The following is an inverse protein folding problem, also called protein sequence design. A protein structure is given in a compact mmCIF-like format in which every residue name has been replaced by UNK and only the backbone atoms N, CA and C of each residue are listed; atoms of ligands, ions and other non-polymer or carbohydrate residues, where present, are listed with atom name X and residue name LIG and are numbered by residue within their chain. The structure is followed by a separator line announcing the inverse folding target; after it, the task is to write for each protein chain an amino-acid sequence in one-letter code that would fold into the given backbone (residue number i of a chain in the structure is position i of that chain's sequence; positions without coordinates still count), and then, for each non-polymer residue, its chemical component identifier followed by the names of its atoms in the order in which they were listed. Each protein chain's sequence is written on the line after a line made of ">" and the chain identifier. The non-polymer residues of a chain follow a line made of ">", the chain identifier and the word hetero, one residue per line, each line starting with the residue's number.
data_IF_282709323786
#
_entry.id   IF_282709323786
#
_cell.length_a   1.000
_cell.length_b   1.000
_cell.length_c   1.000
_cell.angle_alpha   90.00
_cell.angle_beta   90.00
_cell.angle_gamma   90.00
#
_symmetry.space_group_name_H-M   'P 1'
#
loop_
_entity.id
_entity.type
_entity.pdbx_description
1 polymer ?
#
# COMPACT_ATOMS: atom_id res chain seq x y z
N UNK A 1 -3.28 21.89 -2.39
CA UNK A 1 -4.67 22.67 -2.66
C UNK A 1 -5.21 21.92 -3.86
N UNK A 2 -6.50 20.73 -3.65
CA UNK A 2 -7.09 20.56 -4.36
C UNK A 2 -7.76 21.01 -5.56
N UNK A 3 -7.80 20.27 -6.54
CA UNK A 3 -7.80 20.66 -8.45
C UNK A 3 -9.54 20.79 -8.33
N UNK A 4 -10.02 21.98 -8.19
CA UNK A 4 -11.07 22.48 -8.23
C UNK A 4 -12.16 21.87 -7.70
N UNK A 5 -11.85 21.59 -6.10
CA UNK A 5 -13.07 20.75 -5.53
C UNK A 5 -13.10 19.34 -5.56
N UNK A 6 -11.82 18.91 -6.21
CA UNK A 6 -11.85 17.71 -6.50
C UNK A 6 -10.95 16.38 -4.90
N UNK A 7 -11.97 15.59 -4.51
CA UNK A 7 -11.34 14.95 -3.16
C UNK A 7 -10.55 13.72 -3.73
N UNK A 8 -9.39 13.40 -3.15
CA UNK A 8 -8.99 12.29 -3.40
C UNK A 8 -7.73 12.22 -4.58
N UNK A 9 -6.89 13.10 -4.55
CA UNK A 9 -6.28 13.65 -6.17
C UNK A 9 -5.17 12.53 -5.62
N UNK A 10 -4.82 12.22 -4.98
CA UNK A 10 -3.29 11.62 -4.76
C UNK A 10 -4.03 10.34 -3.66
N UNK A 11 -3.85 8.83 -4.16
CA UNK A 11 -3.92 7.77 -3.15
C UNK A 11 -2.85 7.42 -3.18
N UNK A 12 -2.71 6.18 -1.93
CA UNK A 12 -1.95 5.32 -1.96
C UNK A 12 -2.36 4.09 -1.30
N UNK A 13 -2.16 2.92 -1.49
CA UNK A 13 -2.75 1.68 -1.40
C UNK A 13 -1.66 0.34 -0.95
N UNK A 14 -1.59 0.19 0.27
CA UNK A 14 -0.32 -0.41 0.78
C UNK A 14 -1.01 -2.19 0.45
N UNK A 15 0.06 -3.08 0.13
CA UNK A 15 -0.61 -4.48 -0.67
C UNK A 15 0.75 -5.59 -0.24
N UNK A 16 0.28 -6.23 0.81
CA UNK A 16 1.23 -7.65 1.15
C UNK A 16 0.89 -8.80 -0.08
N UNK A 17 0.07 -8.80 -0.62
CA UNK A 17 -0.23 -9.88 -1.27
C UNK A 17 -1.14 -10.51 -1.73
N UNK A 18 -2.08 -10.29 0.00
CA UNK A 18 -3.08 -11.32 0.78
C UNK A 18 -4.18 -11.13 -0.65
N UNK A 19 -5.27 -11.93 0.30
CA UNK A 19 -6.05 -11.63 -1.04
C UNK A 19 -7.27 -10.29 -0.59
N UNK A 20 -7.10 -10.88 0.91
CA UNK A 20 -7.83 -9.30 1.48
C UNK A 20 -6.94 -7.86 0.84
N UNK A 21 -5.69 -7.75 0.47
CA UNK A 21 -5.39 -7.11 0.08
C UNK A 21 -5.71 -6.67 -0.86
N UNK A 22 -5.87 -7.64 -1.99
CA UNK A 22 -6.32 -7.37 -3.23
C UNK A 22 -7.86 -6.74 -3.04
N UNK A 23 -8.57 -7.23 -2.12
CA UNK A 23 -10.01 -6.59 -1.92
C UNK A 23 -10.17 -5.40 -2.27
N UNK A 24 -9.01 -4.74 -1.13
CA UNK A 24 -8.79 -3.48 -0.66
C UNK A 24 -8.22 -2.30 -1.99
N UNK A 25 -7.34 -3.24 -3.02
CA UNK A 25 -6.83 -2.51 -3.93
C UNK A 25 -7.71 -2.33 -4.89
N UNK A 26 -8.95 -3.42 -5.26
CA UNK A 26 -9.94 -3.22 -6.24
C UNK A 26 -10.63 -1.60 -5.82
N UNK A 27 -11.17 -1.64 -4.24
CA UNK A 27 -11.70 -0.31 -3.66
C UNK A 27 -10.95 0.80 -3.72
N UNK A 28 -9.60 0.56 -4.04
CA UNK A 28 -8.95 1.96 -3.92
C UNK A 28 -8.95 2.39 -5.56
N UNK A 29 -8.72 1.17 -6.36
CA UNK A 29 -8.70 1.51 -7.92
C UNK A 29 -10.13 2.09 -8.13
N UNK A 30 -11.11 1.81 -7.63
CA UNK A 30 -12.42 2.72 -7.80
C UNK A 30 -12.42 3.30 -7.68
N UNK A 31 -12.29 4.09 -6.38
CA UNK A 31 -12.14 5.64 -6.01
C UNK A 31 -11.15 6.54 -7.17
N UNK A 32 -10.25 5.49 -7.47
CA UNK A 32 -8.41 6.25 -8.27
C UNK A 32 -9.74 6.94 -9.38
N UNK A 33 -10.34 6.14 -10.26
CA UNK A 33 -10.92 6.14 -10.82
C UNK A 33 -11.92 7.18 -11.18
N UNK A 34 -12.98 6.99 -10.24
CA UNK A 34 -14.12 8.12 -9.93
C UNK A 34 -13.49 9.63 -9.87
N UNK A 35 -12.15 9.67 -9.05
CA UNK A 35 -11.59 10.65 -8.97
C UNK A 35 -10.53 11.43 -10.16
N UNK A 36 -10.09 10.74 -10.84
CA UNK A 36 -9.25 10.63 -11.86
C UNK A 36 -7.77 11.14 -10.51
N UNK A 37 -7.26 10.16 -9.62
CA UNK A 37 -6.23 10.51 -9.03
C UNK A 37 -5.12 10.02 -9.65
N UNK A 38 -3.92 10.07 -8.98
CA UNK A 38 -2.88 10.08 -9.19
C UNK A 38 -2.68 9.10 -7.93
N UNK A 39 -2.19 7.99 -8.66
CA UNK A 39 -2.95 6.17 -8.04
C UNK A 39 -1.16 5.59 -7.67
N UNK A 40 -0.97 4.93 -6.32
CA UNK A 40 0.44 4.11 -5.99
C UNK A 40 -0.40 3.27 -5.14
N UNK A 41 1.06 2.33 -5.32
CA UNK A 41 0.66 1.33 -4.00
C UNK A 41 2.20 0.79 -4.08
N UNK A 42 2.15 0.66 -2.60
CA UNK A 42 3.60 -0.06 -1.97
C UNK A 42 3.12 -1.39 -1.66
N UNK A 43 4.21 -2.04 -1.30
CA UNK A 43 4.58 -3.45 -0.79
C UNK A 43 5.32 -3.36 -0.39
N UNK A 44 5.57 -3.55 1.35
CA UNK A 44 6.76 -3.63 1.93
C UNK A 44 7.35 -4.71 2.46
N UNK A 45 8.34 -5.40 3.00
CA UNK A 45 8.66 -6.72 3.07
C UNK A 45 9.35 -6.01 4.77
N UNK A 46 8.85 -7.13 5.07
CA UNK A 46 9.32 -7.02 6.44
C UNK A 46 11.01 -7.50 6.58
N UNK A 47 11.63 -6.88 7.54
CA UNK A 47 12.98 -6.75 7.78
C UNK A 47 12.89 -7.63 9.24
N UNK A 48 13.08 -8.52 9.93
CA UNK A 48 13.27 -8.67 11.17
C UNK A 48 14.43 -8.66 11.98
N UNK A 49 15.52 -8.45 11.09
CA UNK A 49 16.83 -8.07 11.79
C UNK A 49 17.42 -6.41 10.97
N UNK A 50 18.81 -6.41 11.99
CA UNK A 50 19.30 -4.76 11.49
C UNK A 50 20.36 -5.95 10.08
N UNK A 51 20.45 -5.41 9.40
CA UNK A 51 21.40 -5.71 8.26
C UNK A 51 22.85 -4.57 8.72
N UNK A 52 24.16 -5.54 8.56
CA UNK A 52 24.94 -5.33 9.17
C UNK A 52 25.77 -4.22 7.96
N UNK A 53 25.99 -5.23 7.07
CA UNK A 53 26.57 -4.57 5.86
C UNK A 53 25.27 -3.94 4.62
N UNK A 54 26.12 -3.19 3.42
CA UNK A 54 25.10 -2.97 2.55
C UNK A 54 24.59 -3.50 1.16
N UNK A 55 25.56 -4.63 1.75
CA UNK A 55 25.30 -5.88 0.55
C UNK A 55 23.89 -6.60 1.19
N UNK A 56 23.76 -6.68 2.75
CA UNK A 56 22.53 -7.80 3.20
C UNK A 56 21.71 -6.81 2.75
N UNK A 57 21.65 -5.24 2.72
CA UNK A 57 20.82 -4.67 2.43
C UNK A 57 19.54 -4.61 1.43
N UNK A 58 21.05 -4.58 0.43
CA UNK A 58 20.60 -4.71 -1.26
C UNK A 58 20.25 -5.83 -1.69
N UNK A 59 20.67 -7.26 -0.41
CA UNK A 59 20.11 -8.50 -1.13
C UNK A 59 18.85 -8.49 -0.73
N UNK A 60 18.41 -8.03 0.26
CA UNK A 60 17.01 -7.85 1.40
C UNK A 60 16.03 -7.11 0.06
N UNK A 61 16.92 -6.26 -0.52
CA UNK A 61 15.57 -5.11 -1.59
C UNK A 61 15.24 -6.03 -2.85
N UNK A 62 16.55 -6.67 -3.15
CA UNK A 62 16.10 -7.36 -4.42
C UNK A 62 15.05 -8.81 -3.98
N UNK A 63 15.35 -9.60 -2.78
CA UNK A 63 14.25 -10.77 -2.63
C UNK A 63 12.95 -9.80 -2.49
N UNK A 64 12.76 -9.09 -1.73
CA UNK A 64 11.85 -8.22 -1.60
C UNK A 64 10.89 -7.55 -3.29
N UNK A 65 11.68 -7.07 -4.17
CA UNK A 65 11.42 -7.37 -5.40
C UNK A 65 10.85 -8.87 -6.22
N UNK A 66 11.72 -8.95 -6.27
CA UNK A 66 11.23 -10.75 -6.16
C UNK A 66 9.94 -11.08 -5.89
N UNK A 67 10.00 -11.03 -4.68
CA UNK A 67 8.99 -11.66 -3.72
C UNK A 67 7.37 -11.32 -4.16
N UNK A 68 7.39 -9.53 -4.41
CA UNK A 68 6.30 -9.07 -4.70
C UNK A 68 6.15 -8.77 -6.34
N UNK A 69 6.70 -9.58 -7.37
CA UNK A 69 6.75 -9.87 -8.68
C UNK A 69 5.39 -10.01 -9.44
N UNK A 70 4.96 -11.11 -8.93
CA UNK A 70 3.47 -11.67 -8.95
C UNK A 70 2.34 -10.59 -8.05
N UNK A 71 2.25 -9.96 -7.51
CA UNK A 71 1.52 -8.99 -6.73
C UNK A 71 1.10 -7.52 -7.60
N UNK A 72 2.88 -7.02 -8.13
CA UNK A 72 3.18 -5.95 -8.68
C UNK A 72 2.34 -6.20 -10.33
N UNK A 73 2.43 -7.68 -10.78
CA UNK A 73 2.26 -8.06 -12.30
C UNK A 73 0.22 -8.28 -12.18
N UNK A 74 0.02 -8.52 -11.25
CA UNK A 74 -1.88 -8.46 -10.94
C UNK A 74 -1.92 -7.15 -10.88
N UNK A 75 -1.66 -6.50 -9.89
CA UNK A 75 -1.69 -4.93 -9.74
C UNK A 75 -2.19 -4.00 -10.87
N UNK A 76 -0.98 -4.09 -11.33
CA UNK A 76 -0.76 -3.53 -13.28
C UNK A 76 -2.10 -3.96 -14.23
N UNK A 77 -2.20 -5.05 -14.21
CA UNK A 77 -2.98 -5.70 -14.78
C UNK A 77 -4.43 -5.23 -14.67
N UNK A 78 -4.99 -5.39 -13.16
CA UNK A 78 -5.93 -4.45 -12.80
C UNK A 78 -6.38 -2.97 -13.05
N UNK A 79 -5.31 -2.53 -12.70
CA UNK A 79 -5.04 -0.97 -13.14
C UNK A 79 -4.98 -0.61 -14.55
N UNK A 80 -4.49 -1.78 -15.51
CA UNK A 80 -4.83 -1.42 -17.09
C UNK A 80 -6.22 -1.59 -17.75
N UNK A 81 -6.78 -2.70 -16.74
CA UNK A 81 -7.98 -2.92 -17.33
C UNK A 81 -9.16 -1.49 -17.27
N UNK A 82 -8.61 -0.50 -16.27
CA UNK A 82 -9.44 0.53 -15.71
C UNK A 82 -8.81 1.67 -16.62
N UNK A 83 -7.74 1.71 -17.27
CA UNK A 83 -7.26 2.54 -17.98
C UNK A 83 -6.38 3.69 -16.39
N UNK A 84 -6.08 3.35 -15.39
CA UNK A 84 -5.55 3.85 -14.84
C UNK A 84 -3.92 3.49 -14.56
N UNK A 85 -3.05 4.67 -14.64
CA UNK A 85 -1.31 4.22 -14.18
C UNK A 85 -1.04 3.99 -13.09
N UNK A 86 -0.79 3.03 -13.01
CA UNK A 86 -0.32 2.60 -11.59
C UNK A 86 0.91 2.99 -11.27
N UNK A 87 1.87 3.75 -9.75
CA UNK A 87 2.67 3.98 -9.89
C UNK A 87 3.09 2.57 -8.56
N UNK A 88 3.82 1.63 -8.60
CA UNK A 88 4.44 1.00 -7.59
C UNK A 88 5.85 1.26 -7.14
N UNK A 89 5.79 0.93 -5.46
CA UNK A 89 6.65 0.84 -4.40
C UNK A 89 6.84 -0.44 -3.88
N UNK A 90 8.48 -0.65 -3.68
CA UNK A 90 8.98 -2.17 -3.35
C UNK A 90 9.74 -1.59 -2.02
N UNK A 91 9.52 -1.59 -0.50
CA UNK A 91 10.23 -1.39 -0.15
C UNK A 91 10.92 -2.77 1.38
N UNK A 92 11.75 -2.50 1.29
CA UNK A 92 12.38 -3.48 2.59
C UNK A 92 12.37 -2.78 3.64
N UNK A 93 11.66 -3.09 4.67
CA UNK A 93 11.98 -2.68 6.47
C UNK A 93 10.78 -2.94 6.77
N UNK A 94 9.84 -1.56 7.62
CA UNK A 94 8.79 -2.07 8.80
C UNK A 94 7.57 -1.50 8.16
N UNK A 95 6.78 -2.05 8.27
CA UNK A 95 5.37 -2.25 7.29
C UNK A 95 4.91 -0.74 7.71
N UNK A 96 4.47 -0.44 9.00
CA UNK A 96 3.80 0.47 9.73
C UNK A 96 4.40 1.71 9.67
N UNK A 97 5.64 1.71 10.16
CA UNK A 97 6.54 2.61 10.05
C UNK A 97 7.06 3.73 8.16
N UNK A 98 6.86 2.37 7.28
CA UNK A 98 7.77 2.78 6.01
C UNK A 98 5.91 3.25 4.81
N UNK A 99 5.19 2.40 5.20
CA UNK A 99 3.80 3.09 4.70
C UNK A 99 3.18 4.64 5.19
N UNK A 100 3.48 4.69 6.38
CA UNK A 100 3.23 6.33 6.79
C UNK A 100 4.03 7.08 6.48
N UNK A 101 5.38 6.89 6.83
CA UNK A 101 5.91 7.72 5.50
C UNK A 101 5.64 7.90 4.57
N UNK A 102 6.26 7.10 3.83
CA UNK A 102 5.70 7.15 2.45
C UNK A 102 4.34 8.06 1.84
N UNK A 103 3.36 7.53 2.68
CA UNK A 103 1.66 8.17 2.66
C UNK A 103 2.55 9.64 2.92
N UNK A 104 3.10 10.07 3.54
CA UNK A 104 3.92 11.83 3.99
C UNK A 104 4.66 12.19 2.77
N UNK A 105 5.99 11.32 2.79
CA UNK A 105 6.32 11.89 1.32
C UNK A 105 5.70 12.25 0.35
N UNK A 106 4.54 11.33 -0.27
CA UNK A 106 3.84 11.13 -1.65
C UNK A 106 2.53 12.46 -1.56
N UNK A 107 2.36 13.11 -0.22
CA UNK A 107 1.51 14.34 0.04
C UNK A 107 -0.06 13.38 -0.26
N UNK A 108 0.08 12.24 0.07
CA UNK A 108 -1.46 11.73 -0.66
C UNK A 108 -2.37 12.12 0.49
N UNK A 109 -3.78 12.24 0.20
CA UNK A 109 -5.07 12.45 0.82
C UNK A 109 -6.07 11.52 1.23
N UNK A 110 -5.42 10.13 0.32
CA UNK A 110 -6.21 9.14 0.95
C UNK A 110 -5.58 7.89 0.97
N UNK A 111 -5.20 6.97 2.09
CA UNK A 111 -4.85 5.85 2.11
C UNK A 111 -5.41 4.35 2.39
N UNK A 112 -5.45 3.56 1.12
CA UNK A 112 -6.73 2.38 1.31
C UNK A 112 -5.27 1.43 2.00
N UNK A 113 -5.57 0.47 3.33
CA UNK A 113 -5.48 -0.89 3.76
C UNK A 113 -6.69 -1.45 3.72
N UNK A 114 -6.19 -2.92 4.26
CA UNK A 114 -7.26 -4.14 4.37
C UNK A 114 -7.15 -4.01 5.97
N UNK A 115 -8.34 -4.66 6.31
CA UNK A 115 -8.23 -4.43 7.80
C UNK A 115 -7.17 -5.57 8.43
N UNK A 116 -6.95 -6.39 7.82
CA UNK A 116 -6.07 -8.07 8.04
C UNK A 116 -5.53 -8.08 7.01
N UNK A 117 -4.40 -8.85 7.30
CA UNK A 117 -3.20 -9.36 5.80
C UNK A 117 -3.74 -10.75 6.02
N UNK A 118 -2.47 -11.11 5.75
CA UNK A 118 -2.39 -12.77 5.98
C UNK A 118 -2.18 -13.59 7.15
N UNK A 119 -2.13 -12.95 8.51
CA UNK A 119 -2.53 -13.40 9.67
C UNK A 119 -3.91 -13.38 10.44
N UNK A 120 -4.67 -13.26 9.19
CA UNK A 120 -6.03 -12.80 9.89
C UNK A 120 -7.09 -14.12 10.51
N UNK A 121 -7.50 -13.85 11.98
CA UNK A 121 -8.17 -14.94 12.52
C UNK A 121 -9.17 -14.87 12.21
N UNK A 122 -9.71 -13.44 12.42
CA UNK A 122 -11.13 -12.98 12.95
C UNK A 122 -11.79 -11.84 11.89
N UNK A 123 -12.56 -12.14 10.59
CA UNK A 123 -12.53 -11.08 9.78
C UNK A 123 -13.40 -10.09 10.35
N UNK A 124 -14.04 -10.04 11.48
CA UNK A 124 -14.23 -9.05 12.14
C UNK A 124 -13.20 -7.86 12.86
N UNK A 125 -12.12 -8.58 12.94
CA UNK A 125 -11.20 -7.97 13.89
C UNK A 125 -10.36 -6.95 12.85
N UNK A 126 -9.94 -5.86 13.47
CA UNK A 126 -9.16 -5.21 12.95
C UNK A 126 -7.15 -5.43 12.97
N UNK A 127 -6.51 -6.10 12.54
CA UNK A 127 -5.01 -6.24 12.28
C UNK A 127 -4.47 -5.19 13.02
N UNK A 128 -3.72 -5.54 13.57
CA UNK A 128 -2.52 -4.89 14.47
C UNK A 128 -2.03 -3.84 13.92
N UNK A 129 -1.21 -4.40 12.68
CA UNK A 129 -0.81 -3.42 11.57
C UNK A 129 -1.75 -2.16 11.00
N UNK A 130 -3.09 -2.48 10.67
CA UNK A 130 -4.23 -1.99 10.23
C UNK A 130 -4.33 -0.94 11.32
N UNK A 131 -4.64 -1.39 12.76
CA UNK A 131 -4.88 -0.49 13.71
C UNK A 131 -3.76 0.57 13.97
N UNK A 132 -2.07 0.40 14.16
CA UNK A 132 -1.13 0.82 14.36
C UNK A 132 -1.22 2.13 13.06
N UNK A 133 -1.49 1.78 11.75
CA UNK A 133 -1.13 2.67 10.51
C UNK A 133 -2.11 4.03 10.91
N UNK A 134 -3.56 3.40 11.13
CA UNK A 134 -4.99 4.56 11.75
C UNK A 134 -4.31 4.90 12.32
N UNK A 135 -3.87 5.03 13.51
CA UNK A 135 -3.29 6.07 14.44
C UNK A 135 -2.00 6.82 14.04
N UNK A 136 -1.34 6.60 13.34
CA UNK A 136 0.03 7.10 13.04
C UNK A 136 -0.05 7.94 11.93
N UNK A 137 -0.93 7.58 10.37
CA UNK A 137 -1.13 8.41 9.46
C UNK A 137 -2.10 9.80 10.00
N UNK A 138 -0.89 10.46 8.71
CA UNK A 138 -1.28 11.94 8.35
C UNK A 138 -2.20 12.67 7.77
N UNK A 139 -3.05 11.38 7.05
CA UNK A 139 -4.15 11.46 6.26
C UNK A 139 -4.92 10.73 5.91
N UNK A 140 -6.05 10.90 6.10
CA UNK A 140 -7.22 9.85 5.72
C UNK A 140 -7.56 8.44 5.36
N UNK A 141 -7.76 7.62 6.25
CA UNK A 141 -7.75 6.00 6.10
C UNK A 141 -8.19 5.02 5.86
N UNK A 142 -8.84 4.99 4.16
CA UNK A 142 -9.99 3.70 4.45
C UNK A 142 -9.69 2.32 4.59
N UNK A 143 -10.11 2.06 5.51
CA UNK A 143 -9.81 0.55 6.00
C UNK A 143 -10.87 -0.14 5.56
N UNK A 144 -10.11 -1.50 4.52
CA UNK A 144 -11.71 -2.02 4.15
C UNK A 144 -11.61 -3.40 4.62
N UNK A 145 -12.60 -3.60 5.20
CA UNK A 145 -13.01 -5.17 5.77
C UNK A 145 -13.44 -6.62 4.68
#
# INVERSE_FOLDING_TARGET
>A
MTRGGQMFSKILHANDGSEHAFHAFAMALAIAKQNNSDFHMVSVEEIDYMPQFIEEIREETGTAARRFHKVLQRARAMAEESHIKLNTHVIAGHPVRDIVELAKELEVELLVIGATGHSALYERLIGSRADRIVQLAHCPVLVVK
#
